data_IF_671617427421
#
_entry.id   IF_671617427421
#
_cell.length_a   1.000
_cell.length_b   1.000
_cell.length_c   1.000
_cell.angle_alpha   90.00
_cell.angle_beta   90.00
_cell.angle_gamma   90.00
#
_symmetry.space_group_name_H-M   'P 1'
#
loop_
_entity.id
_entity.type
_entity.pdbx_description
1 polymer ?
#
# COMPACT_ATOMS: atom_id res chain seq x y z
N UNK A 1 -37.40 -9.19 -41.61
CA UNK A 1 -36.80 -8.27 -41.43
C UNK A 1 -36.61 -7.27 -40.16
N UNK A 2 -37.34 -6.72 -39.75
CA UNK A 2 -37.34 -5.55 -38.68
C UNK A 2 -37.00 -6.68 -37.63
N UNK A 3 -37.08 -7.77 -36.72
CA UNK A 3 -37.10 -8.22 -35.68
C UNK A 3 -35.49 -8.39 -35.61
N UNK A 4 -34.87 -8.96 -36.51
CA UNK A 4 -33.60 -9.39 -37.10
C UNK A 4 -32.48 -7.75 -36.07
N UNK A 5 -32.97 -6.70 -37.27
CA UNK A 5 -32.48 -5.33 -36.58
C UNK A 5 -32.78 -5.28 -35.09
N UNK A 6 -33.50 -5.48 -34.66
CA UNK A 6 -34.03 -4.92 -33.06
C UNK A 6 -33.00 -6.24 -32.67
N UNK A 7 -32.94 -7.51 -32.61
CA UNK A 7 -31.67 -8.29 -31.71
C UNK A 7 -30.54 -7.58 -31.96
N UNK A 8 -30.26 -7.52 -33.27
CA UNK A 8 -29.05 -7.04 -33.82
C UNK A 8 -28.43 -5.85 -32.52
N UNK A 9 -29.66 -4.30 -32.87
CA UNK A 9 -29.05 -3.55 -32.25
C UNK A 9 -29.40 -3.72 -30.24
N UNK A 10 -29.83 -4.48 -29.94
CA UNK A 10 -29.94 -4.93 -28.64
C UNK A 10 -28.50 -5.52 -27.85
N UNK A 11 -28.37 -6.33 -29.13
CA UNK A 11 -26.76 -6.88 -29.29
C UNK A 11 -25.30 -6.00 -29.15
N UNK A 12 -25.83 -4.81 -29.80
CA UNK A 12 -24.60 -3.78 -29.93
C UNK A 12 -24.92 -3.05 -28.59
N UNK A 13 -26.19 -2.85 -28.33
CA UNK A 13 -26.01 -2.17 -26.47
C UNK A 13 -25.37 -2.61 -25.83
N UNK A 14 -25.55 -3.85 -25.58
CA UNK A 14 -24.92 -4.86 -24.50
C UNK A 14 -23.63 -5.47 -24.55
N UNK A 15 -23.07 -4.75 -25.81
CA UNK A 15 -21.50 -5.14 -26.64
C UNK A 15 -21.41 -3.96 -25.13
N UNK A 16 -21.81 -2.60 -25.94
CA UNK A 16 -21.21 -1.07 -25.54
C UNK A 16 -21.23 -1.01 -23.98
N UNK A 17 -22.18 -2.01 -23.66
CA UNK A 17 -22.39 -1.52 -22.16
C UNK A 17 -21.59 -2.49 -21.38
N UNK A 18 -20.96 -3.70 -21.96
CA UNK A 18 -19.77 -4.44 -21.44
C UNK A 18 -19.12 -3.85 -21.35
N UNK A 19 -18.53 -3.33 -22.56
CA UNK A 19 -17.49 -2.65 -22.67
C UNK A 19 -16.99 -1.45 -21.99
N UNK A 20 -17.97 -0.81 -22.05
CA UNK A 20 -17.74 0.45 -20.56
C UNK A 20 -17.21 0.12 -19.67
N UNK A 21 -18.06 -1.23 -19.00
CA UNK A 21 -17.83 -0.90 -17.53
C UNK A 21 -16.96 -2.19 -17.68
N UNK A 22 -15.98 -2.33 -18.68
CA UNK A 22 -14.55 -3.03 -18.57
C UNK A 22 -13.75 -2.02 -18.42
N UNK A 23 -13.58 -1.39 -19.31
CA UNK A 23 -13.16 0.25 -19.12
C UNK A 23 -12.81 0.98 -18.45
N UNK A 24 -14.21 1.62 -18.06
CA UNK A 24 -14.11 2.51 -17.10
C UNK A 24 -14.62 2.34 -15.81
N UNK A 25 -14.68 1.18 -15.58
CA UNK A 25 -15.60 0.26 -14.55
C UNK A 25 -16.63 0.37 -13.98
N UNK A 26 -17.30 -0.31 -13.15
CA UNK A 26 -18.78 -0.25 -12.53
C UNK A 26 -18.71 0.65 -11.90
N UNK A 27 -19.77 1.87 -11.99
CA UNK A 27 -20.13 2.89 -11.49
C UNK A 27 -20.88 2.87 -10.11
N UNK A 28 -21.10 1.47 -9.43
CA UNK A 28 -21.72 0.76 -8.67
C UNK A 28 -20.72 0.68 -7.93
N UNK A 29 -20.27 -0.26 -8.13
CA UNK A 29 -18.38 -0.39 -7.65
C UNK A 29 -17.79 0.33 -7.74
N UNK A 30 -17.40 1.51 -7.97
CA UNK A 30 -16.76 2.89 -7.68
C UNK A 30 -17.32 3.55 -6.51
N UNK A 31 -18.67 3.59 -6.27
CA UNK A 31 -19.34 4.03 -4.89
C UNK A 31 -19.21 3.58 -3.81
N UNK A 32 -19.10 2.47 -3.77
CA UNK A 32 -19.03 1.16 -2.85
C UNK A 32 -17.07 1.30 -2.66
N UNK A 33 -16.26 1.31 -3.33
CA UNK A 33 -15.14 1.82 -3.31
C UNK A 33 -15.05 2.84 -2.91
N UNK A 34 -15.29 4.06 -3.26
CA UNK A 34 -14.85 5.29 -2.23
C UNK A 34 -15.83 5.32 -1.08
N UNK A 35 -16.62 4.65 -0.71
CA UNK A 35 -17.35 4.35 0.17
C UNK A 35 -16.30 3.80 1.30
N UNK A 36 -15.79 2.70 0.94
CA UNK A 36 -14.86 2.10 1.80
C UNK A 36 -13.85 2.79 1.88
N UNK A 37 -13.06 3.52 0.62
CA UNK A 37 -11.83 4.34 1.25
C UNK A 37 -11.95 5.21 1.84
N UNK A 38 -13.71 5.83 2.08
CA UNK A 38 -13.54 7.22 3.44
C UNK A 38 -13.65 6.81 4.43
N UNK A 39 -14.30 5.41 4.57
CA UNK A 39 -13.84 4.39 6.05
C UNK A 39 -12.81 4.33 6.48
N UNK A 40 -11.95 3.87 5.98
CA UNK A 40 -10.20 3.44 6.10
C UNK A 40 -9.83 4.64 6.24
N UNK A 41 -10.11 5.54 5.49
CA UNK A 41 -8.96 6.59 5.91
C UNK A 41 -9.75 7.70 7.43
N UNK A 42 -11.13 7.62 7.26
CA UNK A 42 -11.31 8.34 8.95
C UNK A 42 -10.77 7.35 10.21
N UNK A 43 -10.61 6.20 10.05
CA UNK A 43 -9.96 5.06 11.09
C UNK A 43 -7.98 5.77 11.05
N UNK A 44 -7.52 5.73 9.69
CA UNK A 44 -6.52 6.10 9.59
C UNK A 44 -6.33 7.78 10.10
N UNK A 45 -7.15 8.76 10.03
CA UNK A 45 -7.12 9.68 10.04
C UNK A 45 -8.16 10.68 10.90
N UNK A 46 -8.41 10.26 11.77
CA UNK A 46 -9.22 10.21 12.72
C UNK A 46 -9.75 11.21 13.35
N UNK A 47 -8.97 12.46 13.30
CA UNK A 47 -9.26 14.01 14.05
C UNK A 47 -8.08 14.71 12.74
N UNK A 48 -8.20 14.38 11.68
CA UNK A 48 -7.23 14.99 10.84
C UNK A 48 -8.32 15.45 9.35
N UNK A 49 -8.29 16.54 8.86
CA UNK A 49 -8.69 16.56 7.64
C UNK A 49 -7.95 16.23 6.04
N UNK A 50 -8.81 15.41 5.49
CA UNK A 50 -8.25 14.65 4.43
C UNK A 50 -9.54 15.23 2.86
N UNK A 51 -8.57 15.03 1.90
CA UNK A 51 -9.53 15.04 0.36
C UNK A 51 -9.14 13.46 0.07
N UNK A 52 -10.24 13.36 -1.25
CA UNK A 52 -9.80 11.93 -2.04
C UNK A 52 -10.22 12.65 -3.26
N UNK A 53 -9.28 12.52 -4.04
CA UNK A 53 -9.69 12.75 -5.39
C UNK A 53 -9.44 11.24 -6.17
N UNK A 54 -10.39 10.73 -7.09
CA UNK A 54 -10.28 9.50 -7.62
C UNK A 54 -9.37 9.71 -9.24
N UNK A 55 -8.80 8.89 -9.09
CA UNK A 55 -7.75 8.64 -9.73
C UNK A 55 -8.38 7.98 -11.20
N UNK A 56 -8.65 6.79 -10.94
CA UNK A 56 -9.74 5.99 -12.20
C UNK A 56 -9.71 4.65 -11.65
N UNK A 57 -10.43 3.71 -12.61
CA UNK A 57 -10.41 2.20 -12.41
C UNK A 57 -9.49 1.69 -13.41
N UNK A 58 -8.66 0.69 -12.95
CA UNK A 58 -7.18 0.25 -13.16
C UNK A 58 -7.57 -1.04 -14.25
N UNK A 59 -7.61 -1.19 -15.35
CA UNK A 59 -8.49 -2.37 -15.96
C UNK A 59 -7.57 -3.33 -15.91
N UNK A 60 -5.80 -3.32 -15.93
CA UNK A 60 -5.03 -4.48 -15.41
C UNK A 60 -5.39 -5.23 -14.08
N UNK A 61 -5.32 -4.63 -13.03
CA UNK A 61 -5.90 -4.94 -11.80
C UNK A 61 -7.16 -5.19 -11.16
N UNK A 62 -8.05 -4.74 -12.08
CA UNK A 62 -9.35 -3.92 -11.53
C UNK A 62 -10.12 -3.78 -10.18
N UNK A 63 -8.95 -3.01 -9.86
CA UNK A 63 -8.82 -1.85 -8.61
C UNK A 63 -9.29 -0.44 -9.12
N UNK A 64 -9.64 0.21 -8.30
CA UNK A 64 -10.02 1.93 -8.53
C UNK A 64 -8.74 2.70 -7.36
N UNK A 65 -8.23 3.55 -7.96
CA UNK A 65 -6.89 3.98 -7.86
C UNK A 65 -7.49 5.71 -7.46
N UNK A 66 -7.40 6.45 -5.88
CA UNK A 66 -7.00 7.28 -5.10
C UNK A 66 -5.95 8.06 -4.83
N UNK A 67 -6.27 9.78 -4.74
CA UNK A 67 -5.04 10.54 -4.37
C UNK A 67 -5.51 10.89 -2.98
N UNK A 68 -5.01 10.84 -2.15
CA UNK A 68 -5.45 11.06 -0.99
C UNK A 68 -4.78 12.46 0.27
N UNK A 69 -5.19 13.38 -0.30
CA UNK A 69 -4.65 14.61 0.31
C UNK A 69 -5.07 14.89 1.82
N UNK A 70 -3.64 14.78 2.58
CA UNK A 70 -3.97 14.94 4.05
C UNK A 70 -3.53 16.49 3.93
N UNK A 71 -3.96 17.45 4.77
CA UNK A 71 -3.80 18.89 5.34
C UNK A 71 -2.88 18.52 7.09
N UNK A 72 -1.78 18.95 6.82
CA UNK A 72 -0.94 18.94 7.87
C UNK A 72 -0.18 20.11 8.15
N UNK A 73 -0.49 20.83 9.45
CA UNK A 73 -0.16 22.15 9.24
C UNK A 73 0.47 23.29 8.60
N UNK A 74 1.73 23.40 7.46
CA UNK A 74 2.08 24.35 6.54
C UNK A 74 1.84 23.27 5.25
N UNK A 75 2.41 22.19 5.29
CA UNK A 75 2.33 21.14 4.07
C UNK A 75 1.43 19.68 4.03
N UNK A 76 1.21 20.32 3.07
CA UNK A 76 -0.02 19.05 2.00
C UNK A 76 0.41 17.77 1.90
N UNK A 77 0.13 16.29 2.84
CA UNK A 77 0.80 15.04 2.32
C UNK A 77 -0.36 14.32 1.48
N UNK A 78 0.06 13.81 0.60
CA UNK A 78 -0.56 12.97 -1.03
C UNK A 78 0.09 11.24 -0.75
N UNK A 79 -0.73 10.48 -0.71
CA UNK A 79 -1.03 9.15 -0.35
C UNK A 79 -1.64 8.79 -1.85
N UNK A 80 -0.57 7.82 -2.27
CA UNK A 80 -1.61 6.76 -3.67
C UNK A 80 -2.56 5.49 -2.53
N UNK A 81 -3.45 5.44 -2.85
CA UNK A 81 -4.80 4.46 -2.30
C UNK A 81 -5.42 3.73 -3.32
N UNK A 82 -5.00 2.43 -3.12
CA UNK A 82 -5.17 1.65 -4.31
C UNK A 82 -6.69 0.22 -3.58
N UNK A 83 -7.88 0.30 -3.49
CA UNK A 83 -9.07 -0.07 -3.51
C UNK A 83 -9.89 -1.77 -4.32
N UNK A 84 -9.45 -2.84 -3.85
CA UNK A 84 -10.29 -3.41 -4.23
C UNK A 84 -11.54 -3.81 -4.89
N UNK A 85 -11.90 -3.96 -6.25
CA UNK A 85 -13.34 -2.96 -6.69
C UNK A 85 -14.05 -4.99 -6.84
N UNK A 86 -13.92 -6.14 -6.21
CA UNK A 86 -14.65 -7.09 -5.88
C UNK A 86 -15.83 -6.75 -4.76
N UNK A 87 -16.60 -6.90 -5.12
CA UNK A 87 -17.85 -7.14 -4.34
C UNK A 87 -18.17 -7.05 -2.78
N UNK A 88 -17.32 -8.80 -3.09
CA UNK A 88 -17.06 -9.56 -1.72
C UNK A 88 -15.77 -9.57 -0.73
N UNK A 89 -14.82 -8.93 -1.38
CA UNK A 89 -13.66 -8.57 -1.07
C UNK A 89 -13.17 -6.96 -1.42
N UNK A 90 -13.73 -6.13 0.08
CA UNK A 90 -13.37 -4.68 -0.21
C UNK A 90 -11.89 -4.63 0.46
N UNK A 91 -10.79 -4.69 -0.26
CA UNK A 91 -9.55 -4.81 0.93
C UNK A 91 -8.64 -3.06 0.06
N UNK A 92 -7.67 -2.70 1.32
CA UNK A 92 -6.93 -1.76 1.05
C UNK A 92 -5.95 -2.57 0.23
N UNK A 93 -5.60 -2.68 -0.78
CA UNK A 93 -4.21 -3.32 -1.42
C UNK A 93 -2.92 -1.94 -1.61
N UNK A 94 -3.22 -1.09 -1.51
CA UNK A 94 -2.25 -0.50 -1.69
C UNK A 94 -2.51 1.20 -0.74
N UNK A 95 -1.47 1.61 0.48
CA UNK A 95 -1.62 2.94 0.66
C UNK A 95 -0.06 3.10 1.03
N UNK A 96 -0.05 3.85 0.19
CA UNK A 96 1.66 4.38 0.14
C UNK A 96 1.79 5.94 0.11
N UNK A 97 3.18 6.65 0.33
CA UNK A 97 3.15 8.24 -0.07
C UNK A 97 3.17 8.38 -1.41
N UNK A 98 2.67 9.53 -1.96
CA UNK A 98 2.61 9.54 -3.38
C UNK A 98 3.83 10.10 -3.97
N UNK A 99 4.66 9.50 -5.00
CA UNK A 99 6.02 10.06 -5.09
C UNK A 99 6.41 11.52 -5.52
N UNK A 100 5.64 12.11 -6.15
CA UNK A 100 5.30 13.53 -6.47
C UNK A 100 5.67 14.35 -4.95
N UNK A 101 5.25 13.87 -3.77
CA UNK A 101 5.83 14.70 -2.34
C UNK A 101 6.63 14.39 -1.61
N UNK A 102 6.97 13.18 -1.92
CA UNK A 102 8.60 12.33 -1.19
C UNK A 102 9.70 13.44 -1.87
N UNK A 103 10.35 13.82 -0.37
CA UNK A 103 11.94 14.06 -0.82
C UNK A 103 12.93 12.42 -1.21
N UNK A 104 12.82 12.69 -2.36
CA UNK A 104 13.53 10.83 -2.44
C UNK A 104 14.99 10.79 -2.54
N UNK A 105 15.65 12.04 -2.50
CA UNK A 105 17.18 11.83 -1.70
C UNK A 105 17.44 11.45 -0.70
N UNK A 106 16.43 12.44 0.50
CA UNK A 106 16.76 11.97 1.63
C UNK A 106 15.98 10.66 2.12
N UNK A 107 14.72 10.30 1.63
CA UNK A 107 14.38 9.29 1.70
C UNK A 107 15.31 7.86 1.57
N UNK A 108 15.76 7.42 -0.02
CA UNK A 108 16.45 6.88 0.03
C UNK A 108 18.01 6.82 0.88
N UNK A 109 18.72 7.90 1.51
CA UNK A 109 19.32 7.99 2.36
C UNK A 109 19.44 7.84 3.47
N UNK A 110 18.61 8.25 4.13
CA UNK A 110 17.52 7.32 5.49
C UNK A 110 17.05 5.35 5.27
N UNK A 111 16.80 5.26 4.35
CA UNK A 111 16.53 3.91 3.99
C UNK A 111 17.63 2.98 4.02
N UNK A 112 18.95 3.59 3.58
CA UNK A 112 20.27 2.98 3.27
C UNK A 112 20.72 2.91 4.47
N UNK A 113 20.76 4.12 5.20
CA UNK A 113 20.90 4.13 6.67
C UNK A 113 20.24 3.25 7.53
N UNK A 114 19.03 3.01 7.64
CA UNK A 114 18.35 2.06 8.57
C UNK A 114 18.30 0.95 8.39
N UNK A 115 18.21 0.27 6.66
CA UNK A 115 18.82 -0.79 6.51
C UNK A 115 19.27 -1.77 7.00
N UNK A 116 20.77 -1.65 7.58
CA UNK A 116 21.58 -2.50 8.32
C UNK A 116 21.12 -2.91 9.16
N UNK A 117 20.79 -1.93 10.30
CA UNK A 117 19.96 -2.09 11.69
C UNK A 117 18.94 -2.93 11.58
N UNK A 118 18.24 -2.70 10.69
CA UNK A 118 16.85 -3.52 10.42
C UNK A 118 17.00 -4.79 9.98
N UNK A 119 17.92 -4.85 8.93
CA UNK A 119 18.36 -6.35 8.50
C UNK A 119 18.79 -7.17 9.84
N UNK A 120 19.99 -6.44 10.71
CA UNK A 120 20.25 -7.17 11.84
C UNK A 120 19.36 -8.17 12.73
N UNK A 121 18.64 -7.22 13.13
CA UNK A 121 17.51 -7.52 13.33
C UNK A 121 16.72 -8.74 13.01
N UNK A 122 15.96 -8.26 11.79
CA UNK A 122 15.27 -9.98 11.20
C UNK A 122 16.16 -11.11 11.14
N UNK A 123 17.48 -11.05 10.47
CA UNK A 123 18.26 -11.88 10.88
C UNK A 123 18.95 -12.65 12.01
N UNK A 124 18.39 -12.00 13.30
CA UNK A 124 18.33 -13.44 14.60
C UNK A 124 17.16 -14.00 14.28
N UNK A 125 16.13 -13.67 13.75
CA UNK A 125 15.16 -14.72 13.48
C UNK A 125 14.60 -15.34 12.66
N UNK A 126 15.35 -15.16 10.86
CA UNK A 126 15.20 -15.26 9.85
C UNK A 126 16.82 -14.71 9.50
N UNK A 127 17.43 -16.00 9.81
CA UNK A 127 19.17 -15.59 8.73
C UNK A 127 19.04 -15.38 7.81
N UNK A 128 18.55 -16.13 6.77
CA UNK A 128 18.83 -16.07 5.31
C UNK A 128 17.96 -14.98 4.45
N UNK A 129 17.24 -14.34 5.20
CA UNK A 129 16.07 -13.42 4.30
C UNK A 129 16.18 -12.28 3.61
N UNK A 130 15.70 -11.92 2.22
CA UNK A 130 16.14 -10.74 1.74
C UNK A 130 15.34 -9.63 2.63
N UNK A 131 15.92 -8.50 3.01
CA UNK A 131 15.76 -7.36 4.25
C UNK A 131 15.44 -5.94 2.83
N UNK A 132 14.53 -5.65 2.93
CA UNK A 132 14.30 -3.66 2.27
C UNK A 132 13.81 -3.52 3.16
N UNK A 133 14.20 -2.10 4.00
CA UNK A 133 13.49 -1.16 4.76
C UNK A 133 13.53 0.23 4.07
N UNK A 134 12.51 0.65 4.02
CA UNK A 134 11.82 1.89 2.82
C UNK A 134 11.21 3.17 3.71
N UNK A 135 12.10 4.36 4.17
CA UNK A 135 11.73 5.35 4.70
C UNK A 135 10.92 6.12 3.60
N UNK A 136 9.72 6.71 3.96
CA UNK A 136 9.25 7.83 2.82
C UNK A 136 8.91 9.25 3.96
N UNK A 137 10.03 10.11 2.97
CA UNK A 137 10.11 11.56 3.83
C UNK A 137 9.49 12.38 3.14
N UNK A 138 8.29 13.13 3.63
CA UNK A 138 7.99 14.37 2.76
C UNK A 138 8.73 15.50 2.48
N UNK A 139 8.16 16.31 1.44
CA UNK A 139 9.15 17.14 0.88
C UNK A 139 8.86 18.64 2.45
N UNK A 140 10.25 19.03 3.16
CA UNK A 140 9.99 19.63 3.87
C UNK A 140 9.75 19.10 4.80
N UNK A 141 9.17 18.14 5.03
CA UNK A 141 8.79 17.44 6.94
C UNK A 141 10.03 17.34 7.73
N UNK A 142 11.35 17.14 7.52
CA UNK A 142 12.29 16.88 8.16
C UNK A 142 13.33 17.84 7.93
N UNK A 143 14.68 18.39 8.61
CA UNK A 143 15.96 18.57 7.95
C UNK A 143 17.03 18.00 6.95
N UNK A 144 16.76 17.93 6.08
CA UNK A 144 18.18 17.44 5.07
C UNK A 144 18.95 16.81 5.89
N UNK A 145 19.97 17.08 7.19
CA UNK A 145 21.29 16.63 7.78
C UNK A 145 20.75 15.56 8.32
N UNK A 146 19.16 15.27 9.05
CA UNK A 146 19.05 14.36 10.00
C UNK A 146 19.19 13.47 9.52
N UNK A 147 19.99 12.23 10.78
CA UNK A 147 20.43 11.27 10.24
C UNK A 147 19.46 10.58 11.08
N UNK A 148 19.65 8.74 10.63
CA UNK A 148 18.79 7.65 10.92
C UNK A 148 19.24 6.91 11.96
N UNK A 149 18.10 6.94 13.07
CA UNK A 149 19.04 6.41 14.36
C UNK A 149 17.58 5.53 14.46
N UNK A 150 17.81 4.15 15.71
CA UNK A 150 16.71 3.59 16.43
C UNK A 150 15.86 5.04 17.14
N UNK A 151 14.82 4.95 17.12
CA UNK A 151 13.44 6.18 17.90
C UNK A 151 13.16 6.55 16.81
N UNK A 152 13.84 6.63 15.44
CA UNK A 152 13.94 7.95 14.50
C UNK A 152 11.89 7.48 14.01
N UNK A 153 11.57 8.67 13.79
CA UNK A 153 10.13 8.40 13.34
C UNK A 153 9.59 9.50 13.00
N UNK A 154 9.11 9.50 11.31
CA UNK A 154 7.97 10.25 10.93
C UNK A 154 6.61 10.11 10.64
N UNK A 155 5.97 11.15 10.34
CA UNK A 155 4.88 11.02 10.11
C UNK A 155 4.16 9.77 9.00
N UNK A 156 5.31 9.81 8.24
CA UNK A 156 5.65 8.63 7.32
C UNK A 156 6.28 7.42 7.64
N UNK A 157 6.00 6.28 8.66
CA UNK A 157 6.57 5.26 8.71
C UNK A 157 6.96 4.49 7.72
N UNK A 158 8.48 3.85 8.16
CA UNK A 158 8.91 3.19 6.97
C UNK A 158 7.96 1.48 6.57
N UNK A 159 8.57 1.00 5.83
CA UNK A 159 7.97 -0.15 4.65
C UNK A 159 9.29 -1.16 5.52
N UNK A 160 9.07 -2.14 5.46
CA UNK A 160 9.70 -3.43 6.00
C UNK A 160 8.96 -4.22 5.21
N UNK A 161 10.24 -4.61 3.97
CA UNK A 161 9.83 -6.10 3.40
C UNK A 161 10.68 -7.15 3.67
N UNK A 162 10.15 -7.97 3.77
CA UNK A 162 11.04 -9.01 3.99
C UNK A 162 10.49 -10.65 3.35
N UNK A 163 12.14 -11.19 2.39
CA UNK A 163 11.50 -11.70 1.09
C UNK A 163 12.33 -12.92 1.98
N UNK A 164 11.66 -14.53 1.94
CA UNK A 164 12.32 -15.86 2.84
C UNK A 164 12.42 -16.80 1.91
N UNK A 165 13.29 -17.32 1.60
CA UNK A 165 12.99 -18.90 0.61
C UNK A 165 13.17 -19.78 1.89
N UNK A 166 12.29 -20.84 1.48
CA UNK A 166 12.01 -21.82 2.56
C UNK A 166 11.88 -23.42 1.84
N UNK A 167 12.31 -24.79 2.35
CA UNK A 167 12.03 -25.52 1.43
C UNK A 167 10.58 -26.04 2.09
N UNK A 168 10.01 -25.59 3.05
CA UNK A 168 8.49 -26.41 3.47
C UNK A 168 8.07 -25.35 4.34
N UNK A 169 7.06 -24.74 4.54
CA UNK A 169 6.76 -24.03 5.52
C UNK A 169 5.07 -24.06 6.37
N UNK A 170 5.23 -23.62 7.34
CA UNK A 170 4.02 -24.45 8.31
C UNK A 170 3.23 -23.09 8.48
N UNK A 171 2.37 -23.06 8.50
CA UNK A 171 1.23 -21.44 8.72
C UNK A 171 1.16 -20.98 10.38
N UNK A 172 1.69 -22.24 11.23
CA UNK A 172 1.71 -22.11 12.62
C UNK A 172 3.20 -21.02 12.76
N UNK A 173 3.98 -21.09 11.98
CA UNK A 173 5.31 -20.55 12.20
C UNK A 173 5.26 -19.27 11.20
N UNK A 174 4.15 -18.72 11.20
CA UNK A 174 4.25 -17.68 10.05
C UNK A 174 3.53 -16.18 11.35
N UNK A 175 2.78 -17.35 11.94
CA UNK A 175 2.33 -16.07 13.16
C UNK A 175 3.42 -15.74 13.96
N UNK A 176 3.99 -16.92 15.10
CA UNK A 176 4.63 -16.64 15.77
C UNK A 176 5.70 -15.57 15.31
N UNK A 177 6.49 -16.25 13.93
CA UNK A 177 7.93 -15.28 12.91
C UNK A 177 7.45 -13.65 13.24
N UNK A 178 5.83 -13.51 13.25
CA UNK A 178 5.53 -12.23 13.10
C UNK A 178 5.63 -11.40 14.26
N UNK A 179 5.12 -11.78 15.24
CA UNK A 179 5.29 -11.78 16.59
C UNK A 179 6.72 -11.32 17.28
N UNK A 180 7.71 -12.39 17.18
CA UNK A 180 8.55 -12.35 17.56
C UNK A 180 9.69 -10.76 16.97
N UNK A 181 8.92 -10.60 15.58
CA UNK A 181 9.40 -9.80 14.50
C UNK A 181 8.95 -8.18 15.16
N UNK A 182 7.48 -8.57 15.53
CA UNK A 182 7.11 -6.92 16.38
C UNK A 182 7.65 -6.74 17.12
N UNK A 183 8.02 -7.92 18.58
CA UNK A 183 8.75 -7.70 19.64
C UNK A 183 10.26 -7.15 19.48
N UNK A 184 11.04 -7.83 18.74
CA UNK A 184 12.11 -7.16 18.24
C UNK A 184 11.81 -5.82 17.62
N UNK A 185 11.61 -5.64 16.89
CA UNK A 185 11.33 -4.48 16.10
C UNK A 185 11.14 -3.01 17.34
N UNK A 186 9.89 -3.34 18.65
CA UNK A 186 9.50 -2.32 19.37
C UNK A 186 10.67 -2.62 20.45
N UNK A 187 11.21 -3.46 20.76
CA UNK A 187 12.34 -3.42 21.40
C UNK A 187 13.87 -2.44 21.39
N UNK A 188 13.83 -2.50 20.01
CA UNK A 188 15.21 -1.67 19.32
C UNK A 188 14.69 -0.39 18.78
N UNK A 189 13.41 0.11 19.18
CA UNK A 189 13.05 1.05 18.22
C UNK A 189 13.04 1.11 17.03
N UNK A 190 12.38 0.52 16.44
CA UNK A 190 12.22 0.40 15.13
C UNK A 190 10.53 1.11 15.07
N UNK A 191 10.48 1.96 14.19
CA UNK A 191 9.35 2.53 13.94
C UNK A 191 8.54 2.07 12.42
N UNK A 192 7.21 1.36 12.15
CA UNK A 192 7.16 1.28 10.46
C UNK A 192 5.73 1.16 10.83
N UNK A 193 5.23 1.69 9.57
CA UNK A 193 3.40 1.42 9.25
C UNK A 193 3.40 0.21 8.53
N UNK A 194 4.41 -0.70 8.05
CA UNK A 194 3.65 -1.52 7.52
C UNK A 194 4.71 -2.88 7.55
N UNK A 195 5.01 -3.87 7.95
CA UNK A 195 5.94 -4.82 7.70
C UNK A 195 5.08 -6.02 6.76
N UNK A 196 5.88 -6.48 5.85
CA UNK A 196 5.37 -7.66 4.79
C UNK A 196 6.19 -8.40 4.85
N UNK A 197 5.68 -9.59 4.84
CA UNK A 197 6.58 -10.95 4.70
C UNK A 197 5.86 -11.83 3.64
N UNK A 198 7.35 -12.01 2.66
CA UNK A 198 6.76 -12.96 1.54
C UNK A 198 7.79 -14.11 1.80
N UNK A 199 6.70 -15.15 1.74
CA UNK A 199 7.39 -16.86 1.85
C UNK A 199 7.55 -17.25 -0.06
N UNK A 200 8.66 -17.87 -0.31
CA UNK A 200 8.72 -18.63 -2.09
C UNK A 200 9.10 -19.96 -1.26
N UNK A 201 8.86 -21.01 -1.67
CA UNK A 201 9.30 -22.21 -1.45
C UNK A 201 10.11 -22.76 -2.88
N UNK A 202 10.97 -22.69 -2.55
CA UNK A 202 12.36 -23.92 -3.92
C UNK A 202 11.69 -24.32 -4.52
N UNK A 203 11.50 -24.17 -5.67
CA UNK A 203 10.92 -24.90 -6.92
C UNK A 203 11.96 -26.37 -7.07
N UNK A 204 11.98 -27.51 -6.40
CA UNK A 204 12.55 -28.71 -6.94
C UNK A 204 12.76 -29.35 -8.06
#
# INVERSE_FOLDING_TARGET
>A
MKKFYVLFLIGVIVFLLYFINSVVGNPLLKALATSYAKQFLTTQFADQQYSLDTVGFNFDSKMYDYIVTRQHDEIDYSYALTINSKFADRTVSTFLPHPATLDEALSTRLSNEGETHVKNIVHRILPNANVEYKVYVPKGAIDENTIWEPGFSVDLNGVIHINQTVNQWIEDDYSNIRQQLKHEFEENGIYYSRVSIRVTEESL
#
